data_IF_813695119367
#
_entry.id   IF_813695119367
#
_cell.length_a   1.000
_cell.length_b   1.000
_cell.length_c   1.000
_cell.angle_alpha   90.00
_cell.angle_beta   90.00
_cell.angle_gamma   90.00
#
_symmetry.space_group_name_H-M   'P 1'
#
loop_
_entity.id
_entity.type
_entity.pdbx_description
1 polymer ?
#
# COMPACT_ATOMS: atom_id res chain seq x y z
N UNK A 1 53.43 -15.77 -28.09
CA UNK A 1 54.08 -17.43 -28.69
C UNK A 1 52.73 -17.85 -29.29
N UNK A 2 52.73 -18.40 -30.69
CA UNK A 2 52.21 -18.79 -31.90
C UNK A 2 51.31 -17.70 -31.98
N UNK A 3 51.89 -16.94 -33.51
CA UNK A 3 52.35 -17.46 -34.36
C UNK A 3 51.31 -18.53 -34.97
N UNK A 4 50.60 -18.59 -36.50
CA UNK A 4 51.40 -17.46 -37.46
C UNK A 4 50.08 -17.74 -38.53
N UNK A 5 49.84 -17.04 -39.42
CA UNK A 5 49.81 -17.34 -40.75
C UNK A 5 48.34 -17.90 -41.05
N UNK A 6 47.60 -17.18 -42.03
CA UNK A 6 47.78 -16.97 -43.66
C UNK A 6 47.27 -17.64 -44.64
N UNK A 7 46.11 -17.40 -45.39
CA UNK A 7 45.91 -17.66 -46.61
C UNK A 7 44.81 -16.51 -47.23
N UNK A 8 46.01 -15.92 -47.70
CA UNK A 8 45.47 -15.04 -48.92
C UNK A 8 45.59 -15.09 -50.02
N UNK A 9 44.39 -15.41 -51.02
CA UNK A 9 44.68 -15.52 -52.74
C UNK A 9 45.54 -16.32 -53.39
N UNK A 10 44.73 -16.50 -54.61
CA UNK A 10 44.68 -16.74 -56.03
C UNK A 10 45.20 -18.07 -56.41
N UNK A 11 45.09 -18.04 -57.69
CA UNK A 11 45.09 -17.66 -58.79
C UNK A 11 43.61 -18.05 -60.21
N UNK A 12 43.74 -17.33 -60.96
CA UNK A 12 42.83 -17.48 -61.98
C UNK A 12 43.70 -18.40 -63.34
N UNK A 13 42.76 -19.19 -64.02
CA UNK A 13 42.73 -19.25 -65.34
C UNK A 13 43.19 -20.62 -66.26
N UNK A 14 42.46 -20.88 -67.20
CA UNK A 14 42.70 -21.81 -68.68
C UNK A 14 43.04 -23.06 -67.99
N UNK A 15 42.47 -23.83 -69.78
CA UNK A 15 41.65 -23.87 -70.63
C UNK A 15 42.77 -25.09 -71.13
N UNK A 16 41.52 -26.04 -72.01
CA UNK A 16 41.57 -27.11 -73.31
C UNK A 16 40.67 -28.11 -72.91
N UNK A 17 39.41 -27.66 -73.96
CA UNK A 17 39.88 -28.73 -75.44
C UNK A 17 39.13 -30.05 -75.62
N UNK A 18 38.04 -30.19 -75.87
CA UNK A 18 37.54 -31.14 -76.89
C UNK A 18 37.76 -32.53 -77.20
N UNK A 19 36.63 -33.12 -76.80
CA UNK A 19 36.27 -34.41 -77.71
C UNK A 19 34.41 -34.84 -77.56
N UNK A 20 33.73 -34.24 -78.13
CA UNK A 20 32.97 -34.88 -79.19
C UNK A 20 32.65 -35.89 -79.18
N UNK A 21 31.40 -36.33 -79.22
CA UNK A 21 30.76 -37.90 -79.29
C UNK A 21 29.16 -37.06 -80.03
N UNK A 22 28.87 -37.71 -81.34
CA UNK A 22 27.85 -37.87 -82.20
C UNK A 22 27.00 -37.99 -81.59
N UNK A 23 25.26 -38.39 -81.46
CA UNK A 23 24.21 -39.08 -81.36
C UNK A 23 23.17 -37.91 -82.02
N UNK A 24 22.65 -38.64 -82.93
CA UNK A 24 21.26 -37.62 -83.72
C UNK A 24 19.84 -38.23 -83.67
N UNK A 25 19.26 -37.29 -83.24
CA UNK A 25 17.32 -37.43 -83.13
C UNK A 25 16.91 -37.43 -82.10
N UNK A 26 15.43 -36.92 -81.59
CA UNK A 26 14.82 -36.67 -82.29
C UNK A 26 13.89 -35.50 -81.95
N UNK A 27 12.89 -34.81 -82.82
CA UNK A 27 12.59 -33.45 -82.62
C UNK A 27 11.30 -33.91 -82.25
N UNK A 28 10.89 -32.92 -81.28
CA UNK A 28 9.09 -32.30 -81.56
C UNK A 28 8.54 -32.02 -79.93
N UNK A 29 8.21 -30.94 -79.37
CA UNK A 29 6.87 -31.19 -78.85
C UNK A 29 6.97 -29.66 -77.81
N UNK A 30 6.67 -28.37 -77.83
CA UNK A 30 5.60 -27.38 -77.50
C UNK A 30 5.93 -27.62 -75.65
N UNK A 31 7.01 -26.39 -75.46
CA UNK A 31 6.19 -25.52 -74.12
C UNK A 31 5.33 -24.89 -73.99
N UNK A 32 4.46 -25.87 -73.02
CA UNK A 32 3.38 -25.03 -72.27
C UNK A 32 3.28 -24.29 -71.19
N UNK A 33 2.72 -22.91 -71.26
CA UNK A 33 3.38 -22.12 -70.10
C UNK A 33 2.94 -22.57 -68.74
N UNK A 34 3.90 -22.78 -67.88
CA UNK A 34 3.46 -23.12 -65.88
C UNK A 34 2.31 -22.18 -65.76
N UNK A 35 1.53 -22.70 -65.38
CA UNK A 35 0.44 -21.91 -64.04
C UNK A 35 0.98 -21.60 -63.21
N UNK A 36 1.13 -20.62 -62.81
CA UNK A 36 1.64 -20.25 -61.61
C UNK A 36 0.24 -20.57 -60.31
N UNK A 37 1.03 -21.75 -59.32
CA UNK A 37 -0.01 -22.22 -58.22
C UNK A 37 -0.43 -20.87 -57.38
N UNK A 38 -2.22 -20.56 -57.85
CA UNK A 38 -2.86 -19.94 -56.73
C UNK A 38 -2.76 -20.26 -55.10
N UNK A 39 -1.66 -19.18 -54.10
CA UNK A 39 -1.45 -19.81 -53.29
C UNK A 39 -3.04 -19.48 -52.22
N UNK A 40 -3.11 -20.70 -51.80
CA UNK A 40 -4.25 -21.03 -50.99
C UNK A 40 -4.25 -20.39 -49.83
N UNK A 41 -4.68 -19.44 -49.24
CA UNK A 41 -4.89 -19.06 -48.03
C UNK A 41 -5.45 -19.93 -46.75
N UNK A 42 -4.63 -20.76 -46.02
CA UNK A 42 -5.06 -21.28 -44.70
C UNK A 42 -5.97 -20.55 -43.77
N UNK A 43 -7.28 -20.51 -44.09
CA UNK A 43 -8.29 -19.82 -43.38
C UNK A 43 -8.23 -20.60 -41.97
N UNK A 44 -7.17 -21.79 -41.75
CA UNK A 44 -7.24 -22.34 -40.69
C UNK A 44 -6.78 -21.87 -39.37
N UNK A 45 -5.31 -21.31 -40.25
CA UNK A 45 -4.27 -20.46 -39.41
C UNK A 45 -4.79 -19.12 -39.07
N UNK A 46 -5.15 -18.67 -40.12
CA UNK A 46 -6.26 -17.43 -39.78
C UNK A 46 -7.24 -17.76 -38.15
N UNK A 47 -7.94 -18.31 -38.23
CA UNK A 47 -8.99 -18.57 -37.42
C UNK A 47 -8.37 -18.76 -36.13
N UNK A 48 -7.21 -19.81 -35.96
CA UNK A 48 -6.78 -20.07 -35.13
C UNK A 48 -6.12 -19.03 -34.47
N UNK A 49 -4.91 -17.78 -35.13
CA UNK A 49 -4.62 -16.38 -34.82
C UNK A 49 -5.67 -15.33 -34.32
N UNK A 50 -6.24 -15.78 -35.04
CA UNK A 50 -7.73 -14.53 -34.35
C UNK A 50 -8.14 -15.26 -32.88
N UNK A 51 -8.38 -16.28 -33.21
CA UNK A 51 -8.64 -17.06 -31.93
C UNK A 51 -7.68 -16.97 -30.50
N UNK A 52 -6.65 -16.96 -30.88
CA UNK A 52 -5.75 -16.77 -30.04
C UNK A 52 -5.81 -15.44 -29.09
N UNK A 53 -5.74 -14.53 -30.41
CA UNK A 53 -5.38 -12.88 -30.04
C UNK A 53 -6.41 -12.54 -29.44
N UNK A 54 -7.73 -12.90 -29.61
CA UNK A 54 -9.26 -12.96 -28.67
C UNK A 54 -8.94 -13.49 -27.76
N UNK A 55 -8.19 -14.60 -27.42
CA UNK A 55 -8.05 -15.29 -25.23
C UNK A 55 -7.08 -14.61 -24.85
N UNK A 56 -6.00 -13.74 -25.83
CA UNK A 56 -4.94 -13.10 -25.25
C UNK A 56 -5.60 -11.70 -25.04
N UNK A 57 -6.43 -10.73 -25.82
CA UNK A 57 -7.09 -10.10 -25.28
C UNK A 57 -8.15 -9.96 -23.57
N UNK A 58 -8.40 -10.90 -24.16
CA UNK A 58 -10.15 -11.41 -22.59
C UNK A 58 -8.93 -11.67 -21.39
N UNK A 59 -7.85 -12.44 -21.66
CA UNK A 59 -7.27 -12.63 -20.38
C UNK A 59 -6.36 -11.16 -20.02
N UNK A 60 -5.95 -10.19 -21.10
CA UNK A 60 -5.90 -8.99 -20.26
C UNK A 60 -6.98 -7.93 -19.55
N UNK A 61 -7.70 -8.16 -20.40
CA UNK A 61 -9.35 -7.56 -19.94
C UNK A 61 -9.57 -7.82 -18.25
N UNK A 62 -9.83 -9.42 -18.22
CA UNK A 62 -10.02 -9.75 -16.66
C UNK A 62 -8.59 -9.66 -16.13
N UNK A 63 -7.12 -9.58 -16.44
CA UNK A 63 -6.42 -8.58 -15.47
C UNK A 63 -6.67 -7.08 -15.02
N UNK A 64 -6.99 -6.28 -16.04
CA UNK A 64 -7.19 -5.13 -15.67
C UNK A 64 -8.66 -5.35 -14.90
N UNK A 65 -9.26 -6.20 -15.25
CA UNK A 65 -10.75 -5.75 -14.35
C UNK A 65 -10.62 -5.83 -13.11
N UNK A 66 -9.71 -7.01 -12.62
CA UNK A 66 -9.73 -7.92 -11.68
C UNK A 66 -8.33 -6.97 -10.93
N UNK A 67 -7.61 -6.29 -11.45
CA UNK A 67 -6.54 -4.80 -10.67
C UNK A 67 -7.26 -3.60 -10.41
N UNK A 68 -8.21 -3.22 -11.53
CA UNK A 68 -8.35 -2.02 -11.74
C UNK A 68 -10.03 -1.89 -11.20
N UNK A 69 -10.82 -2.84 -11.21
CA UNK A 69 -12.34 -2.89 -10.93
C UNK A 69 -13.07 -3.05 -9.29
N UNK A 70 -11.78 -3.03 -8.53
CA UNK A 70 -12.10 -3.41 -7.40
C UNK A 70 -12.44 -2.18 -6.84
N UNK A 71 -13.97 -1.43 -6.50
CA UNK A 71 -14.12 -0.37 -5.09
C UNK A 71 -13.66 -1.17 -3.90
N UNK A 72 -12.76 -0.27 -3.72
CA UNK A 72 -11.53 -0.46 -2.86
C UNK A 72 -11.83 0.35 -1.80
N UNK A 73 -12.08 -0.38 -0.53
CA UNK A 73 -12.42 0.37 0.57
C UNK A 73 -11.36 1.38 0.94
N UNK A 74 -9.96 0.92 0.64
CA UNK A 74 -8.92 2.22 0.87
C UNK A 74 -9.21 3.15 0.12
N UNK A 75 -9.92 3.43 -1.17
CA UNK A 75 -10.03 4.82 -1.84
C UNK A 75 -11.03 5.36 -1.65
N UNK A 76 -11.18 5.20 -0.06
CA UNK A 76 -12.19 6.11 0.37
C UNK A 76 -11.27 6.80 1.92
N UNK A 77 -10.41 6.51 2.13
CA UNK A 77 -9.31 6.70 3.19
C UNK A 77 -8.56 8.31 2.42
N UNK A 78 -9.18 9.32 3.47
CA UNK A 78 -9.04 10.66 3.36
C UNK A 78 -7.84 10.96 4.02
N UNK A 79 -6.57 10.71 2.97
CA UNK A 79 -5.14 11.15 4.09
C UNK A 79 -4.80 12.40 4.50
N UNK A 80 -5.71 13.12 3.96
CA UNK A 80 -6.10 14.86 4.39
C UNK A 80 -6.35 15.08 5.69
N UNK A 81 -6.87 14.38 5.96
CA UNK A 81 -7.86 13.97 7.61
C UNK A 81 -7.57 13.18 7.91
N UNK A 82 -7.99 13.09 9.36
CA UNK A 82 -7.93 12.53 11.07
C UNK A 82 -9.07 11.22 10.54
N UNK A 83 -8.55 10.08 11.02
CA UNK A 83 -9.75 8.86 11.17
C UNK A 83 -10.04 8.05 12.39
N UNK A 84 -11.27 8.23 12.46
CA UNK A 84 -11.44 7.24 13.52
C UNK A 84 -11.33 5.52 12.96
N UNK A 85 -10.60 4.94 14.02
CA UNK A 85 -10.23 3.65 13.66
C UNK A 85 -10.88 2.44 14.56
N UNK A 86 -11.95 1.98 14.48
CA UNK A 86 -12.09 1.24 15.52
C UNK A 86 -12.39 -0.26 15.28
N UNK A 87 -11.53 -1.12 15.98
CA UNK A 87 -10.43 -2.48 16.12
C UNK A 87 -11.92 -3.51 16.59
N UNK A 88 -11.60 -4.45 15.78
CA UNK A 88 -12.40 -5.47 16.15
C UNK A 88 -11.75 -6.21 17.39
N UNK A 89 -12.50 -5.74 18.71
CA UNK A 89 -11.98 -6.16 19.73
C UNK A 89 -12.99 -6.16 20.59
N UNK A 90 -13.30 -7.11 21.62
CA UNK A 90 -14.58 -7.04 22.41
C UNK A 90 -14.37 -5.19 23.17
N UNK A 91 -13.68 -5.19 23.83
CA UNK A 91 -13.76 -3.61 24.45
C UNK A 91 -13.92 -2.31 23.54
N UNK A 92 -14.17 -2.92 22.04
CA UNK A 92 -14.88 -1.33 21.45
C UNK A 92 -13.70 -0.12 21.26
N UNK A 93 -12.29 -0.38 21.27
CA UNK A 93 -11.05 0.59 21.01
C UNK A 93 -11.03 1.27 20.20
N UNK A 94 -11.42 2.37 20.55
CA UNK A 94 -11.26 3.50 18.72
C UNK A 94 -9.62 4.07 18.82
N UNK A 95 -9.33 4.67 17.85
CA UNK A 95 -8.13 4.96 17.93
C UNK A 95 -7.98 6.15 16.35
N UNK A 96 -7.88 7.44 16.70
CA UNK A 96 -7.57 8.77 16.19
C UNK A 96 -6.30 8.68 15.45
N UNK A 97 -5.79 9.12 14.26
CA UNK A 97 -5.23 9.21 13.90
C UNK A 97 -4.77 9.29 12.16
N UNK A 98 -3.63 9.42 11.76
CA UNK A 98 -3.48 9.57 10.26
C UNK A 98 -3.36 7.93 9.61
N UNK A 99 -4.82 7.84 8.88
CA UNK A 99 -4.64 6.12 7.89
C UNK A 99 -4.25 6.23 6.92
N UNK A 100 -3.42 5.09 6.54
CA UNK A 100 -3.51 4.84 5.17
C UNK A 100 -2.80 3.90 4.65
N UNK A 101 -2.84 3.17 3.58
CA UNK A 101 -2.82 1.62 3.06
C UNK A 101 -1.17 1.37 3.07
N UNK A 102 -0.76 0.51 4.10
CA UNK A 102 1.05 0.02 3.65
C UNK A 102 1.24 -0.45 2.74
N UNK A 103 0.10 -2.05 2.67
CA UNK A 103 -0.05 -3.03 1.62
C UNK A 103 -1.09 -3.59 2.17
N UNK A 104 -1.33 -4.99 0.69
CA UNK A 104 -2.63 -5.53 0.85
C UNK A 104 -3.05 -6.14 2.20
N UNK A 105 -2.26 -6.56 3.70
CA UNK A 105 -2.72 -6.61 4.54
C UNK A 105 -2.59 -6.24 5.41
N UNK A 106 -1.98 -4.69 5.69
CA UNK A 106 -1.75 -3.93 6.18
C UNK A 106 -2.08 -2.43 6.20
N UNK A 107 -2.75 -1.77 6.93
CA UNK A 107 -2.97 -0.28 7.04
C UNK A 107 -1.83 0.42 7.99
N UNK A 108 -1.18 1.80 7.88
CA UNK A 108 -0.35 2.38 8.96
C UNK A 108 -1.03 3.31 9.28
N UNK A 109 -1.24 3.45 11.08
CA UNK A 109 -1.80 4.83 11.67
C UNK A 109 -0.64 5.38 12.04
N UNK A 110 -0.79 6.79 12.21
CA UNK A 110 0.12 7.66 12.60
C UNK A 110 -0.79 8.66 13.32
N UNK A 111 0.26 9.62 14.42
CA UNK A 111 -0.22 10.55 14.61
C UNK A 111 -1.54 10.39 15.39
N UNK A 112 -1.49 9.24 16.45
CA UNK A 112 -2.43 8.39 17.08
C UNK A 112 -2.97 9.06 18.41
N UNK A 113 -4.03 9.09 18.49
CA UNK A 113 -4.70 9.45 20.08
C UNK A 113 -5.65 8.68 20.01
N UNK A 114 -6.28 8.61 21.35
CA UNK A 114 -7.27 7.65 22.33
C UNK A 114 -8.14 8.40 23.17
N UNK A 115 -9.11 8.08 23.58
CA UNK A 115 -9.56 8.67 24.68
C UNK A 115 -9.26 8.11 25.95
N UNK A 116 -9.04 8.72 27.09
CA UNK A 116 -9.58 8.60 27.93
C UNK A 116 -10.59 9.41 29.01
N UNK A 117 -10.72 8.60 29.63
CA UNK A 117 -11.90 8.94 30.86
C UNK A 117 -11.18 9.16 32.26
N UNK A 118 -10.61 10.69 32.78
CA UNK A 118 -10.22 11.42 33.91
C UNK A 118 -10.94 10.98 34.74
N UNK A 119 -11.55 10.35 35.72
CA UNK A 119 -12.61 10.38 37.01
C UNK A 119 -11.73 11.66 37.50
N UNK A 120 -12.45 12.56 37.59
CA UNK A 120 -11.80 13.96 38.79
C UNK A 120 -12.72 13.22 39.52
N UNK A 121 -12.03 12.92 40.80
CA UNK A 121 -12.84 13.16 42.32
C UNK A 121 -13.40 14.40 42.64
N UNK A 122 -14.90 13.96 42.73
CA UNK A 122 -15.94 15.12 43.71
C UNK A 122 -15.02 16.16 44.57
N UNK A 123 -15.41 16.98 44.26
CA UNK A 123 -13.92 18.04 45.53
C UNK A 123 -14.82 18.16 46.66
N UNK A 124 -13.74 17.58 47.67
CA UNK A 124 -14.35 17.82 48.75
C UNK A 124 -14.78 18.87 49.93
N UNK A 125 -15.10 20.31 49.19
CA UNK A 125 -16.12 20.87 49.47
C UNK A 125 -17.22 20.99 49.11
N UNK A 126 -17.17 20.08 47.77
CA UNK A 126 -18.66 20.53 47.07
C UNK A 126 -19.50 19.61 46.85
N UNK A 127 -20.16 19.39 48.22
CA UNK A 127 -20.86 17.81 47.99
C UNK A 127 -22.29 17.28 46.53
N UNK A 128 -22.24 18.76 46.19
CA UNK A 128 -23.00 18.98 45.10
C UNK A 128 -22.36 19.12 43.79
N UNK A 129 -21.20 18.91 43.48
CA UNK A 129 -20.66 18.79 42.14
C UNK A 129 -21.40 17.68 41.59
N UNK A 130 -21.37 17.43 40.54
CA UNK A 130 -21.80 16.32 39.36
C UNK A 130 -20.77 15.88 39.19
N UNK A 131 -19.98 14.51 39.17
CA UNK A 131 -18.84 14.43 38.44
C UNK A 131 -18.76 14.85 36.73
N UNK A 132 -18.08 15.26 36.69
CA UNK A 132 -18.09 15.99 35.18
C UNK A 132 -16.70 15.29 34.47
N UNK A 133 -17.74 14.21 33.80
CA UNK A 133 -16.42 13.12 33.09
C UNK A 133 -16.08 13.93 31.93
N UNK A 134 -14.81 14.61 32.06
CA UNK A 134 -13.80 15.18 31.44
C UNK A 134 -13.03 14.18 30.12
N UNK A 135 -13.87 13.62 29.07
CA UNK A 135 -13.21 13.20 28.16
C UNK A 135 -11.52 13.75 27.35
N UNK A 136 -11.03 13.39 27.87
CA UNK A 136 -9.40 13.79 27.53
C UNK A 136 -8.86 12.92 26.21
N UNK A 137 -8.26 13.51 25.63
CA UNK A 137 -7.36 12.49 24.60
C UNK A 137 -5.65 12.64 24.51
N UNK A 138 -5.56 11.43 24.86
CA UNK A 138 -3.97 11.09 24.91
C UNK A 138 -3.28 11.07 23.89
N UNK A 139 -2.26 10.98 23.29
CA UNK A 139 -0.93 11.15 22.36
C UNK A 139 -0.82 9.55 22.67
N UNK A 140 -0.56 8.86 21.45
CA UNK A 140 0.31 7.38 21.89
C UNK A 140 1.67 8.08 21.71
N UNK A 141 2.85 7.39 22.83
CA UNK A 141 3.79 7.32 22.59
C UNK A 141 4.72 7.21 24.30
N UNK A 142 3.64 8.03 24.73
CA UNK A 142 4.08 8.34 26.74
C UNK A 142 3.96 6.89 27.77
N UNK A 143 3.72 5.98 26.88
CA UNK A 143 2.84 4.74 27.93
C UNK A 143 4.41 3.93 28.23
N UNK A 144 4.43 3.37 29.65
CA UNK A 144 5.60 2.23 29.79
C UNK A 144 6.26 1.61 29.01
N UNK A 145 5.22 0.79 28.06
CA UNK A 145 6.23 0.03 26.99
C UNK A 145 6.96 1.44 25.88
N UNK A 146 6.82 2.29 25.56
CA UNK A 146 7.34 3.52 24.78
C UNK A 146 7.09 2.79 23.42
N UNK A 147 5.83 2.86 22.78
CA UNK A 147 5.48 2.66 21.66
C UNK A 147 5.77 3.48 20.88
N UNK A 148 6.42 3.59 19.72
CA UNK A 148 6.52 4.41 18.81
C UNK A 148 4.84 5.30 18.36
N UNK A 149 4.98 6.88 17.36
CA UNK A 149 3.71 7.02 17.11
C UNK A 149 2.83 6.30 15.95
N UNK A 150 3.41 5.45 16.00
CA UNK A 150 2.66 4.06 14.28
C UNK A 150 2.27 3.17 15.13
N UNK A 151 0.96 2.47 14.40
CA UNK A 151 0.43 1.03 14.49
C UNK A 151 0.14 0.69 12.95
N UNK A 152 1.05 -0.51 13.32
CA UNK A 152 0.95 -1.29 12.47
C UNK A 152 -0.45 -2.53 12.31
N UNK A 153 -1.91 -1.93 11.36
CA UNK A 153 -3.08 -2.51 12.14
C UNK A 153 -2.96 -3.79 10.84
N UNK A 154 -3.85 -5.25 11.07
CA UNK A 154 -4.24 -5.70 10.12
C UNK A 154 -5.29 -5.38 9.68
N UNK A 155 -5.60 -5.41 8.37
CA UNK A 155 -7.03 -4.45 7.64
C UNK A 155 -7.98 -5.65 8.13
N UNK A 156 -7.54 -7.04 8.53
CA UNK A 156 -9.18 -8.09 8.73
C UNK A 156 -9.69 -7.68 10.23
N UNK A 157 -8.59 -7.31 11.02
CA UNK A 157 -8.72 -6.32 12.38
C UNK A 157 -9.57 -5.24 12.27
N UNK A 158 -9.81 -4.30 11.39
CA UNK A 158 -10.71 -2.83 11.50
C UNK A 158 -12.33 -3.15 11.24
N UNK A 159 -12.88 -3.06 12.22
CA UNK A 159 -14.26 -3.01 11.73
C UNK A 159 -15.05 -1.87 11.34
N UNK A 160 -14.36 -0.62 11.03
CA UNK A 160 -14.87 0.17 10.50
C UNK A 160 -13.64 1.37 10.65
N UNK A 161 -13.62 2.31 9.76
CA UNK A 161 -13.07 3.99 9.93
C UNK A 161 -14.06 4.42 9.51
N UNK A 162 -13.77 6.18 9.95
CA UNK A 162 -14.58 6.92 9.49
C UNK A 162 -13.27 8.18 9.12
N UNK A 163 -13.42 9.32 8.45
CA UNK A 163 -13.02 10.32 7.98
C UNK A 163 -13.71 11.56 9.01
N UNK A 164 -12.73 12.00 9.87
CA UNK A 164 -12.98 13.25 10.98
C UNK A 164 -13.09 14.93 10.16
N UNK A 165 -14.41 15.25 10.95
CA UNK A 165 -14.61 16.59 9.99
C UNK A 165 -13.57 17.33 10.61
N UNK A 166 -12.81 18.76 9.85
CA UNK A 166 -12.24 19.49 10.64
C UNK A 166 -12.61 20.50 11.81
N UNK A 167 -14.00 20.68 12.00
CA UNK A 167 -14.89 21.43 12.96
C UNK A 167 -15.19 20.23 13.92
N UNK A 168 -14.76 19.26 13.45
CA UNK A 168 -15.44 17.93 14.96
C UNK A 168 -14.60 18.10 15.93
N UNK A 169 -15.19 18.57 17.38
CA UNK A 169 -14.59 17.85 18.37
C UNK A 169 -12.86 17.15 18.97
N UNK A 170 -13.22 15.63 18.12
CA UNK A 170 -11.80 15.73 18.64
C UNK A 170 -11.00 15.86 17.24
N UNK A 171 -10.72 16.70 16.55
CA UNK A 171 -9.84 17.57 15.71
C UNK A 171 -9.45 18.21 16.40
N UNK A 172 -10.54 18.73 16.97
CA UNK A 172 -9.85 19.87 17.47
C UNK A 172 -9.68 20.09 19.19
N UNK A 173 -9.47 18.85 19.38
CA UNK A 173 -8.85 18.52 20.59
C UNK A 173 -7.29 18.04 20.17
N UNK A 174 -6.93 17.86 19.15
CA UNK A 174 -6.02 17.38 18.95
C UNK A 174 -5.18 18.50 17.99
N UNK A 175 -5.92 19.60 17.92
CA UNK A 175 -4.99 20.73 17.33
C UNK A 175 -4.87 21.08 18.64
N UNK A 176 -5.27 21.27 19.58
CA UNK A 176 -5.13 21.62 20.49
C UNK A 176 -4.26 21.42 21.40
N UNK A 177 -3.96 19.89 21.29
CA UNK A 177 -3.20 19.24 21.80
C UNK A 177 -1.68 19.64 20.88
N UNK A 178 -1.76 19.48 20.24
CA UNK A 178 -0.56 20.34 19.03
C UNK A 178 0.27 21.38 19.43
N UNK A 179 -0.58 22.37 19.75
CA UNK A 179 -0.17 24.20 19.88
C UNK A 179 0.51 23.92 21.56
N UNK A 180 -0.07 22.97 22.18
CA UNK A 180 0.59 22.91 23.80
C UNK A 180 0.27 21.47 24.47
N UNK A 181 1.61 20.72 23.57
CA UNK A 181 1.58 19.37 24.19
C UNK A 181 2.01 19.16 25.27
N UNK A 182 2.95 20.13 26.32
CA UNK A 182 3.22 19.77 27.74
C UNK A 182 2.08 20.22 28.76
N UNK A 183 1.19 20.60 28.39
CA UNK A 183 -0.30 20.82 29.66
C UNK A 183 -1.01 19.83 29.12
N UNK A 184 -1.18 19.39 28.21
CA UNK A 184 -2.28 17.91 27.96
C UNK A 184 -1.15 16.74 28.70
N UNK A 185 -0.55 16.40 28.54
CA UNK A 185 0.32 15.43 28.95
C UNK A 185 0.54 15.90 30.72
N UNK A 186 0.06 17.05 31.43
CA UNK A 186 0.17 17.31 32.78
C UNK A 186 -0.90 17.37 33.97
N UNK A 187 -2.11 16.81 32.86
CA UNK A 187 -3.40 16.13 33.74
C UNK A 187 -2.72 14.97 34.75
N UNK A 188 -1.92 14.14 34.23
CA UNK A 188 -0.66 12.90 34.46
C UNK A 188 -0.31 13.39 36.06
N UNK A 189 -0.28 14.17 36.55
CA UNK A 189 1.03 14.59 37.01
C UNK A 189 0.81 15.38 38.88
N UNK A 190 -0.54 16.31 38.49
CA UNK A 190 -1.12 16.92 39.43
C UNK A 190 -2.41 16.16 40.55
N UNK A 191 -1.62 15.56 41.37
CA UNK A 191 -1.73 14.57 42.37
C UNK A 191 -0.86 14.82 43.61
N UNK A 192 0.20 15.84 43.61
CA UNK A 192 1.35 15.79 44.51
C UNK A 192 0.50 16.38 45.78
N UNK A 193 -0.16 16.12 46.65
CA UNK A 193 -0.48 16.12 47.98
C UNK A 193 0.34 17.28 48.55
N UNK A 194 -0.30 18.59 48.13
CA UNK A 194 0.27 19.46 49.75
C UNK A 194 -0.04 19.00 51.02
N UNK A 195 -0.03 18.36 51.91
CA UNK A 195 -0.40 18.05 53.22
C UNK A 195 0.57 19.24 54.03
N UNK A 196 0.36 20.33 54.18
CA UNK A 196 1.65 21.43 54.86
C UNK A 196 0.70 21.35 56.44
N UNK A 197 1.36 19.63 57.30
CA UNK A 197 1.05 20.10 58.54
C UNK A 197 1.93 20.89 59.61
N UNK A 198 1.48 22.01 59.60
CA UNK A 198 1.69 22.75 60.89
C UNK A 198 1.02 21.86 62.26
N UNK A 199 1.68 21.44 62.91
CA UNK A 199 1.67 21.12 64.21
C UNK A 199 1.54 22.23 65.62
N UNK A 200 1.22 22.20 66.09
CA UNK A 200 1.26 23.32 67.20
C UNK A 200 2.19 22.24 68.26
N UNK A 201 2.80 22.90 68.89
CA UNK A 201 3.65 22.03 69.68
C UNK A 201 2.61 22.09 71.12
N UNK A 202 3.03 20.78 71.77
CA UNK A 202 2.22 20.46 72.87
C UNK A 202 2.50 21.25 74.27
N UNK A 203 1.60 22.03 75.15
CA UNK A 203 2.44 22.68 75.82
C UNK A 203 2.95 21.88 77.17
N UNK A 204 3.97 21.75 77.87
CA UNK A 204 4.03 20.58 78.78
C UNK A 204 4.08 21.88 80.47
N UNK A 205 2.97 22.28 80.71
CA UNK A 205 3.55 22.49 82.24
C UNK A 205 4.03 21.33 83.15
N UNK A 206 4.94 21.73 83.61
CA UNK A 206 5.66 21.19 84.83
C UNK A 206 6.92 21.86 85.79
#
# INVERSE_FOLDING_TARGET
MNDYLNRAGRPAAQSAARVVNDQPGVVGGGSAPAKKPKKKIDWSRILFVVLAVAIAALLIAITVYSVFGKNSISAKIDTSKYQAVFLNSADGQVYFGKLKVLNDKYYELSDIYYVRVEQVQPDKNNAQAQPQQNISLAKLGNEIHGPQDFMYINRDSIMFFENLKDDGQVVKAITEYKKNPTQNNNQQNNNTNTNNNNTPAPNTNN
#
